data_IF_562359331835
#
_entry.id   IF_562359331835
#
_cell.length_a   1.000
_cell.length_b   1.000
_cell.length_c   1.000
_cell.angle_alpha   90.00
_cell.angle_beta   90.00
_cell.angle_gamma   90.00
#
_symmetry.space_group_name_H-M   'P 1'
#
loop_
_entity.id
_entity.type
_entity.pdbx_description
1 polymer ?
#
# COMPACT_ATOMS: atom_id res chain seq x y z
N UNK A 1 13.57 -17.62 -4.18
CA UNK A 1 12.72 -18.71 -4.99
C UNK A 1 11.05 -17.05 -4.57
N UNK A 2 10.82 -16.65 -5.94
CA UNK A 2 9.81 -15.54 -5.95
C UNK A 2 8.53 -16.06 -6.52
N UNK A 3 7.47 -16.10 -6.24
CA UNK A 3 6.07 -15.86 -6.46
C UNK A 3 5.25 -14.65 -6.76
N UNK A 4 4.99 -14.43 -7.96
CA UNK A 4 4.00 -13.63 -8.76
C UNK A 4 2.67 -13.90 -8.87
N UNK A 5 1.69 -13.29 -8.36
CA UNK A 5 0.15 -13.49 -8.93
C UNK A 5 -0.67 -11.84 -9.61
N UNK A 6 -0.70 -12.30 -10.78
CA UNK A 6 -1.13 -11.51 -11.42
C UNK A 6 -3.26 -12.00 -11.53
N UNK A 7 -3.21 -11.47 -10.73
CA UNK A 7 -4.73 -12.06 -10.94
C UNK A 7 -5.41 -10.65 -10.99
N UNK A 8 -6.82 -10.71 -11.96
CA UNK A 8 -7.83 -9.43 -11.89
C UNK A 8 -8.86 -10.00 -10.72
N UNK A 9 -9.03 -9.24 -9.83
CA UNK A 9 -9.93 -9.12 -8.86
C UNK A 9 -9.19 -8.72 -7.15
N UNK A 10 -10.00 -9.18 -5.92
CA UNK A 10 -9.48 -8.57 -4.57
C UNK A 10 -8.68 -9.61 -3.37
N UNK A 11 -7.65 -10.58 -5.12
CA UNK A 11 -6.93 -11.71 -3.96
C UNK A 11 -6.03 -10.71 -2.85
N UNK A 12 -5.50 -9.86 -2.99
CA UNK A 12 -4.75 -8.73 -1.95
C UNK A 12 -5.23 -8.26 -0.85
N UNK A 13 -6.76 -8.01 -0.78
CA UNK A 13 -7.80 -7.25 -0.34
C UNK A 13 -8.10 -8.31 0.64
N UNK A 14 -8.23 -9.96 0.42
CA UNK A 14 -9.41 -10.21 1.13
C UNK A 14 -8.18 -11.21 2.04
N UNK A 15 -8.38 -11.10 3.50
CA UNK A 15 -7.83 -11.18 4.13
C UNK A 15 -7.58 -12.54 4.63
N UNK A 16 -7.92 -13.77 4.41
CA UNK A 16 -7.81 -14.92 4.11
C UNK A 16 -6.96 -15.46 3.00
N UNK A 17 -6.96 -14.82 1.75
CA UNK A 17 -6.46 -15.24 0.65
C UNK A 17 -4.67 -14.48 0.85
N UNK A 18 -4.92 -13.16 2.09
CA UNK A 18 -3.10 -12.85 2.01
C UNK A 18 -2.77 -13.31 3.03
N UNK A 19 -3.52 -13.76 4.05
CA UNK A 19 -2.56 -14.91 4.85
C UNK A 19 -2.57 -16.41 4.40
N UNK A 20 -3.10 -16.96 3.60
CA UNK A 20 -2.22 -17.98 2.82
C UNK A 20 -1.34 -17.43 1.96
N UNK A 21 -1.55 -16.59 1.56
CA UNK A 21 0.30 -15.95 0.62
C UNK A 21 0.98 -15.59 1.46
N UNK A 22 0.89 -15.15 2.88
CA UNK A 22 1.67 -14.84 3.48
C UNK A 22 2.47 -16.65 4.20
N UNK A 23 1.29 -17.37 4.54
CA UNK A 23 1.96 -18.73 4.77
C UNK A 23 2.87 -19.23 4.33
N UNK A 24 3.02 -18.95 2.49
CA UNK A 24 3.74 -19.74 1.75
C UNK A 24 5.24 -19.07 2.31
N UNK A 25 4.91 -17.71 2.53
CA UNK A 25 6.29 -17.53 2.77
C UNK A 25 7.15 -18.03 4.81
N UNK A 26 5.53 -17.83 5.42
CA UNK A 26 6.36 -17.95 6.66
C UNK A 26 6.34 -19.89 6.52
N UNK A 27 6.27 -20.74 5.51
CA UNK A 27 6.88 -21.85 5.71
C UNK A 27 8.07 -22.24 4.85
N UNK A 28 9.07 -21.13 4.57
CA UNK A 28 9.63 -21.85 3.89
C UNK A 28 9.66 -21.77 2.38
N UNK A 29 8.26 -21.71 1.81
CA UNK A 29 8.28 -22.19 0.44
C UNK A 29 9.02 -21.04 -0.81
N UNK A 30 8.83 -20.05 -0.84
CA UNK A 30 9.02 -18.74 -1.30
C UNK A 30 9.39 -17.71 -0.46
N UNK A 31 10.20 -17.17 -1.12
CA UNK A 31 11.11 -15.99 -0.21
C UNK A 31 10.68 -14.72 -0.27
N UNK A 32 9.59 -14.11 -1.28
CA UNK A 32 8.44 -13.62 -1.02
C UNK A 32 6.89 -13.70 -1.81
N UNK A 33 5.94 -13.42 -1.86
CA UNK A 33 4.96 -13.60 -2.78
C UNK A 33 4.46 -11.97 -3.11
N UNK A 34 4.28 -11.66 -4.13
CA UNK A 34 3.85 -10.23 -4.51
C UNK A 34 2.42 -10.84 -5.21
N UNK A 35 1.30 -9.88 -5.24
CA UNK A 35 0.17 -9.84 -5.56
C UNK A 35 -0.33 -8.25 -5.85
N UNK A 36 -1.24 -8.03 -6.84
CA UNK A 36 -2.00 -6.74 -7.07
C UNK A 36 -2.97 -6.46 -5.59
N UNK A 37 -3.62 -5.40 -4.90
CA UNK A 37 -4.31 -5.34 -4.03
C UNK A 37 -5.57 -4.45 -4.90
N UNK A 38 -4.82 -4.01 -6.42
CA UNK A 38 -6.39 -3.68 -7.33
C UNK A 38 -7.79 -4.09 -7.57
N UNK A 39 -8.60 -3.80 -8.20
CA UNK A 39 -9.82 -4.32 -8.80
C UNK A 39 -9.45 -5.06 -10.08
N UNK A 40 -8.69 -4.27 -10.71
CA UNK A 40 -7.82 -4.46 -12.20
C UNK A 40 -6.79 -4.30 -12.14
N UNK A 41 -5.65 -5.09 -13.23
CA UNK A 41 -4.87 -5.05 -13.34
C UNK A 41 -4.24 -5.02 -14.83
N UNK A 42 -3.74 -3.41 -15.42
CA UNK A 42 -3.63 -3.48 -17.03
C UNK A 42 -2.31 -3.64 -17.02
N UNK A 43 -1.95 -5.24 -17.72
CA UNK A 43 -0.71 -5.43 -17.93
C UNK A 43 0.26 -4.65 -18.39
N UNK A 44 -0.14 -3.99 -19.31
CA UNK A 44 0.64 -3.09 -19.83
C UNK A 44 0.94 -1.77 -19.35
N UNK A 45 0.31 -1.21 -17.86
CA UNK A 45 0.98 -0.69 -16.87
C UNK A 45 1.75 -0.98 -15.98
N UNK A 46 2.06 -2.19 -15.96
CA UNK A 46 2.46 -2.92 -14.35
C UNK A 46 3.66 -3.87 -14.74
N UNK A 47 4.09 -4.70 -16.02
CA UNK A 47 4.76 -5.53 -16.48
C UNK A 47 6.29 -4.80 -16.53
N UNK A 48 6.39 -3.39 -16.93
CA UNK A 48 7.74 -2.90 -16.95
C UNK A 48 8.15 -2.40 -16.06
N UNK A 49 6.94 -2.15 -14.77
CA UNK A 49 8.17 -2.19 -12.80
C UNK A 49 7.41 -3.75 -12.43
N UNK A 50 7.06 -4.75 -12.94
CA UNK A 50 7.23 -6.22 -12.47
C UNK A 50 8.99 -6.54 -13.50
N UNK A 51 8.89 -6.24 -14.15
CA UNK A 51 10.33 -6.86 -15.36
C UNK A 51 11.47 -5.91 -13.97
N UNK A 52 11.48 -5.07 -14.15
CA UNK A 52 12.48 -3.99 -13.06
C UNK A 52 12.43 -4.35 -11.93
N UNK A 53 11.57 -5.29 -11.07
CA UNK A 53 11.35 -5.67 -10.04
C UNK A 53 12.12 -7.05 -10.01
N UNK A 54 12.26 -7.98 -10.88
CA UNK A 54 12.78 -9.04 -10.88
C UNK A 54 14.17 -9.07 -11.12
N UNK A 55 14.44 -7.65 -12.22
CA UNK A 55 15.91 -7.69 -12.57
C UNK A 55 16.60 -7.47 -10.92
N UNK A 56 15.92 -6.14 -9.93
CA UNK A 56 16.43 -5.60 -8.92
C UNK A 56 16.87 -6.74 -8.11
N UNK A 57 15.69 -8.06 -7.86
CA UNK A 57 15.86 -8.57 -6.84
C UNK A 57 17.06 -9.99 -7.35
N UNK A 58 16.84 -10.45 -8.60
CA UNK A 58 17.41 -11.61 -8.70
C UNK A 58 18.69 -11.46 -9.81
N UNK A 59 19.02 -10.20 -10.02
CA UNK A 59 20.23 -9.80 -11.09
C UNK A 59 21.29 -8.79 -9.92
N UNK A 60 20.46 -7.82 -9.54
CA UNK A 60 21.23 -6.85 -8.68
C UNK A 60 21.40 -7.39 -7.29
N UNK A 61 20.97 -7.97 -6.56
CA UNK A 61 20.64 -8.86 -5.33
C UNK A 61 20.28 -7.82 -4.33
N UNK A 62 19.32 -6.88 -4.69
CA UNK A 62 18.92 -5.83 -4.20
C UNK A 62 17.79 -6.57 -2.94
N UNK A 63 17.51 -6.24 -2.12
CA UNK A 63 16.43 -6.48 -0.60
C UNK A 63 14.84 -6.25 -1.53
N UNK A 64 14.29 -7.69 -1.20
CA UNK A 64 13.19 -7.22 -2.01
C UNK A 64 12.18 -6.12 -1.37
N UNK A 65 12.16 -5.68 -0.03
CA UNK A 65 11.25 -4.46 -0.38
C UNK A 65 11.97 -3.54 -0.94
N UNK A 66 13.32 -3.44 -1.10
CA UNK A 66 13.65 -1.81 -1.32
C UNK A 66 13.92 -2.16 -3.16
N UNK A 67 13.75 -3.41 -3.64
CA UNK A 67 13.48 -3.69 -5.05
C UNK A 67 12.24 -2.99 -5.92
N UNK A 68 11.13 -3.78 -4.80
CA UNK A 68 9.70 -3.01 -4.93
C UNK A 68 9.39 -1.72 -5.07
N UNK A 69 10.08 -0.55 -3.91
CA UNK A 69 10.21 0.78 -4.05
C UNK A 69 10.29 1.64 -5.17
N UNK A 70 11.68 0.54 -5.50
CA UNK A 70 12.53 1.58 -6.69
C UNK A 70 11.83 1.13 -8.08
N UNK A 71 11.32 0.31 -8.17
CA UNK A 71 10.39 -0.35 -9.07
C UNK A 71 9.19 -0.15 -9.50
N UNK A 72 8.63 -0.44 -8.71
CA UNK A 72 7.02 0.55 -8.56
C UNK A 72 7.12 1.93 -8.13
N UNK A 73 7.99 2.66 -7.15
CA UNK A 73 7.87 4.30 -6.61
C UNK A 73 8.43 5.07 -8.18
N UNK A 74 8.83 4.72 -9.13
CA UNK A 74 9.36 5.10 -10.54
C UNK A 74 8.15 5.44 -11.26
N UNK A 75 7.24 4.18 -11.25
CA UNK A 75 6.23 4.34 -12.10
C UNK A 75 4.85 4.72 -11.02
N UNK A 76 4.55 6.08 -11.44
CA UNK A 76 3.42 6.43 -10.79
C UNK A 76 2.19 5.72 -11.31
N UNK A 77 2.03 5.52 -12.88
CA UNK A 77 1.13 4.66 -13.74
C UNK A 77 0.55 3.00 -13.17
N UNK A 78 1.87 2.67 -12.49
CA UNK A 78 1.61 1.38 -12.12
C UNK A 78 1.37 1.64 -11.01
N UNK A 79 1.26 1.98 -10.18
CA UNK A 79 1.15 2.28 -8.69
C UNK A 79 -0.60 2.90 -8.80
N UNK A 80 -1.08 4.00 -9.00
CA UNK A 80 -2.14 4.70 -9.47
C UNK A 80 -3.13 3.72 -10.21
N UNK A 81 -2.54 2.91 -11.17
CA UNK A 81 -3.79 1.64 -11.02
C UNK A 81 -3.84 0.56 -9.99
N UNK A 82 -2.68 -0.29 -9.54
CA UNK A 82 -2.91 -0.94 -8.67
C UNK A 82 -2.39 -1.42 -7.84
N UNK A 83 -2.50 -1.11 -6.43
CA UNK A 83 -1.40 -0.98 -5.46
C UNK A 83 -0.99 -2.57 -5.26
N UNK A 84 0.25 -2.51 -4.85
CA UNK A 84 0.79 -3.94 -4.86
C UNK A 84 0.51 -3.98 -3.48
N UNK A 85 0.94 -5.69 -2.97
CA UNK A 85 1.11 -6.29 -2.02
C UNK A 85 2.07 -7.65 -2.27
N UNK A 86 3.21 -6.95 -0.83
CA UNK A 86 4.12 -7.67 -0.93
C UNK A 86 4.32 -8.47 0.49
N UNK A 87 3.93 -9.96 0.54
CA UNK A 87 4.56 -11.22 1.35
C UNK A 87 6.31 -11.55 1.49
N UNK A 88 6.99 -11.39 2.26
CA UNK A 88 7.90 -11.48 2.25
C UNK A 88 8.74 -11.51 3.70
N UNK A 89 9.91 -12.13 3.56
CA UNK A 89 10.70 -12.52 5.03
C UNK A 89 12.26 -11.42 4.83
N UNK A 90 12.04 -11.00 6.10
CA UNK A 90 13.19 -9.87 6.79
C UNK A 90 14.18 -10.72 7.59
N UNK A 91 15.87 -10.65 7.89
CA UNK A 91 16.38 -11.34 8.75
C UNK A 91 16.45 -9.88 9.61
N UNK A 92 15.38 -9.90 11.14
CA UNK A 92 15.52 -9.32 11.73
C UNK A 92 16.86 -9.55 12.60
N UNK A 93 17.91 -8.50 13.18
CA UNK A 93 19.02 -8.64 13.72
C UNK A 93 18.62 -7.86 15.60
N UNK A 94 18.29 -8.65 15.87
CA UNK A 94 18.33 -8.58 17.48
C UNK A 94 19.28 -8.06 17.86
N UNK A 95 19.33 -7.69 19.17
CA UNK A 95 20.87 -6.77 20.33
C UNK A 95 21.69 -7.91 20.45
N UNK A 96 21.18 -9.30 20.66
CA UNK A 96 22.21 -10.58 20.87
C UNK A 96 22.53 -11.09 20.06
N UNK A 97 23.02 -10.20 18.66
CA UNK A 97 23.19 -10.70 17.20
C UNK A 97 22.48 -11.90 16.82
N UNK A 98 21.31 -11.95 18.01
CA UNK A 98 20.32 -12.94 17.18
C UNK A 98 19.79 -12.88 16.12
N UNK A 99 19.80 -13.54 14.74
CA UNK A 99 19.25 -13.27 13.54
C UNK A 99 17.71 -14.11 13.59
N UNK A 100 16.58 -13.49 13.49
CA UNK A 100 15.23 -13.78 13.73
C UNK A 100 15.03 -13.72 12.13
N UNK A 101 14.31 -14.74 11.11
CA UNK A 101 13.11 -14.67 10.28
C UNK A 101 12.04 -14.11 10.64
N UNK A 102 11.39 -12.90 10.10
CA UNK A 102 10.06 -11.94 10.17
C UNK A 102 9.37 -12.53 8.98
N UNK A 103 8.21 -12.98 9.12
CA UNK A 103 7.82 -12.58 7.59
C UNK A 103 6.51 -11.39 7.97
N UNK A 104 6.73 -10.16 7.30
CA UNK A 104 5.75 -8.95 6.89
C UNK A 104 4.88 -8.99 5.72
N UNK A 105 4.20 -8.33 5.69
CA UNK A 105 2.76 -8.00 4.35
C UNK A 105 2.77 -6.52 4.41
N UNK A 106 3.17 -6.30 3.19
CA UNK A 106 3.13 -4.65 3.27
C UNK A 106 2.36 -4.37 1.78
N UNK A 107 1.39 -3.05 1.97
CA UNK A 107 1.06 -2.41 0.71
C UNK A 107 1.79 -1.28 0.38
N UNK A 108 2.31 -0.98 -0.97
CA UNK A 108 2.70 -0.02 -1.66
C UNK A 108 1.99 0.75 -2.24
N UNK A 109 1.09 1.67 -1.94
CA UNK A 109 0.04 2.28 -2.70
C UNK A 109 0.71 3.85 -2.64
N UNK A 110 -0.44 4.23 -4.32
CA UNK A 110 0.23 5.80 -4.32
C UNK A 110 -1.40 6.38 -3.80
N UNK A 111 -1.19 7.36 -3.20
CA UNK A 111 -2.21 8.51 -2.64
C UNK A 111 -2.72 9.34 -3.72
N UNK A 112 -4.07 8.92 -4.48
CA UNK A 112 -4.50 9.66 -5.57
C UNK A 112 -5.86 10.46 -4.71
N UNK A 113 -5.78 11.52 -4.16
CA UNK A 113 -7.12 12.25 -3.87
C UNK A 113 -8.00 12.56 -4.94
N UNK A 114 -7.81 12.92 -6.25
CA UNK A 114 -8.97 12.97 -7.53
C UNK A 114 -9.58 11.53 -7.26
N UNK A 115 -8.95 10.88 -7.32
CA UNK A 115 -9.65 9.36 -7.34
C UNK A 115 -10.31 8.96 -6.13
N UNK A 116 -10.46 9.52 -4.95
CA UNK A 116 -10.74 9.15 -3.83
C UNK A 116 -9.92 8.45 -2.87
N UNK A 117 -8.88 8.63 -3.34
CA UNK A 117 -7.43 7.45 -2.70
C UNK A 117 -6.72 8.20 -1.75
N UNK A 118 -7.28 8.58 -0.43
CA UNK A 118 -6.95 9.39 0.43
C UNK A 118 -5.96 8.10 0.94
N UNK A 119 -3.91 8.59 0.76
CA UNK A 119 -3.09 7.84 1.36
C UNK A 119 -3.27 5.97 0.63
N UNK A 120 -3.36 6.56 -0.68
CA UNK A 120 -4.06 4.74 -1.56
C UNK A 120 -4.81 4.01 -1.04
N UNK A 121 -5.56 4.34 0.26
CA UNK A 121 -6.77 3.67 0.37
C UNK A 121 -7.83 3.96 -0.18
N UNK A 122 -8.48 2.95 -0.60
CA UNK A 122 -9.96 3.02 -1.70
C UNK A 122 -10.93 2.49 -0.84
N UNK A 123 -10.46 1.60 0.32
CA UNK A 123 -11.26 1.38 1.15
C UNK A 123 -11.69 2.24 2.52
N UNK A 124 -11.25 3.64 2.30
CA UNK A 124 -12.12 4.67 3.40
C UNK A 124 -13.43 4.61 3.22
N UNK A 125 -13.51 4.94 4.00
CA UNK A 125 -15.17 5.18 4.09
C UNK A 125 -15.26 6.79 4.79
N UNK A 126 -16.78 7.01 4.92
CA UNK A 126 -17.31 8.27 5.68
C UNK A 126 -17.80 8.16 7.00
N UNK A 127 -16.55 8.98 8.17
CA UNK A 127 -16.97 8.53 9.44
C UNK A 127 -18.55 8.82 9.44
N UNK A 128 -19.42 9.47 9.38
CA UNK A 128 -20.58 9.81 9.63
C UNK A 128 -21.31 8.90 9.01
N UNK A 129 -21.41 8.89 7.35
CA UNK A 129 -22.53 7.58 7.15
C UNK A 129 -22.20 6.18 6.64
N UNK A 130 -21.02 6.16 6.61
CA UNK A 130 -20.17 4.52 6.21
C UNK A 130 -20.05 4.89 4.65
N UNK A 131 -20.47 5.81 4.62
CA UNK A 131 -20.77 5.39 2.48
C UNK A 131 -19.10 5.41 1.90
N UNK A 132 -18.94 4.36 0.91
CA UNK A 132 -17.68 4.18 0.17
C UNK A 132 -16.86 5.65 -0.01
N UNK A 133 -15.35 5.46 -0.27
CA UNK A 133 -14.72 6.20 -0.83
C UNK A 133 -15.32 7.08 -2.16
N UNK A 134 -15.98 6.49 -2.58
CA UNK A 134 -16.41 7.27 -4.43
C UNK A 134 -16.95 7.98 -4.01
N UNK A 135 -17.84 8.14 -2.55
CA UNK A 135 -18.83 9.10 -2.32
C UNK A 135 -17.93 9.99 -1.61
N UNK A 136 -16.79 10.51 -1.94
CA UNK A 136 -15.78 11.55 -1.34
C UNK A 136 -14.96 11.92 -2.10
N UNK A 137 -15.02 13.60 -2.06
CA UNK A 137 -14.41 14.36 -2.57
C UNK A 137 -12.98 14.72 -1.31
N UNK A 138 -11.90 14.59 -2.17
CA UNK A 138 -10.60 14.90 -1.07
C UNK A 138 -9.80 15.94 -1.28
N UNK A 139 -9.86 16.72 -1.36
CA UNK A 139 -8.51 18.23 -0.80
C UNK A 139 -7.78 18.32 0.26
N UNK A 140 -6.54 18.78 -0.34
CA UNK A 140 -5.46 19.34 0.36
C UNK A 140 -6.23 20.23 1.38
N UNK A 141 -5.90 20.24 2.80
CA UNK A 141 -6.33 22.02 4.33
C UNK A 141 -4.92 22.09 4.24
N UNK A 142 -4.62 23.37 4.16
CA UNK A 142 -3.56 24.09 4.86
C UNK A 142 -2.52 24.07 3.43
N UNK A 143 -1.44 24.16 4.26
CA UNK A 143 -0.04 23.91 3.56
C UNK A 143 0.50 22.11 3.34
N UNK A 144 0.53 22.71 2.17
CA UNK A 144 0.87 21.56 0.90
C UNK A 144 2.28 21.04 1.36
N UNK A 145 2.90 20.02 1.68
CA UNK A 145 3.97 19.66 2.09
C UNK A 145 4.49 18.70 0.41
N UNK A 146 6.20 18.97 0.56
CA UNK A 146 6.19 17.66 -0.67
C UNK A 146 7.49 17.21 0.14
N UNK A 147 7.76 15.87 -1.03
CA UNK A 147 8.84 15.25 -0.72
C UNK A 147 8.82 14.57 0.53
N UNK A 148 9.34 13.69 1.23
CA UNK A 148 8.81 12.51 2.15
C UNK A 148 7.78 12.97 3.32
N UNK A 149 8.22 14.65 3.83
CA UNK A 149 7.06 15.20 4.31
C UNK A 149 5.75 15.46 3.52
N UNK A 150 5.41 14.89 2.55
CA UNK A 150 4.33 14.80 1.93
C UNK A 150 2.78 14.21 2.88
N UNK A 151 3.36 13.01 3.53
CA UNK A 151 3.00 12.40 4.45
C UNK A 151 1.95 13.38 5.65
N UNK A 152 2.42 14.51 5.86
CA UNK A 152 2.32 15.58 6.94
C UNK A 152 1.15 16.38 5.96
N UNK A 153 0.35 16.30 5.24
CA UNK A 153 -0.54 17.32 4.39
C UNK A 153 -1.64 16.54 5.10
N UNK A 154 -2.62 17.99 5.97
CA UNK A 154 -3.34 17.44 6.05
C UNK A 154 -4.96 17.75 4.78
N UNK A 155 -6.02 16.83 4.98
CA UNK A 155 -7.00 16.65 4.02
C UNK A 155 -8.03 17.31 4.52
N UNK A 156 -8.87 17.69 3.15
CA UNK A 156 -10.37 17.60 3.76
C UNK A 156 -10.95 17.10 2.86
N UNK A 157 -12.41 16.44 3.94
CA UNK A 157 -13.17 15.78 2.54
C UNK A 157 -14.77 16.17 2.80
N UNK A 158 -15.40 16.37 1.86
CA UNK A 158 -16.96 16.17 1.68
C UNK A 158 -17.10 14.90 0.96
N UNK A 159 -18.37 14.65 2.23
CA UNK A 159 -19.45 13.10 1.64
C UNK A 159 -20.51 13.89 0.77
N UNK A 160 -20.58 13.28 -0.50
CA UNK A 160 -21.44 13.34 -1.22
C UNK A 160 -22.86 12.95 -0.84
N UNK A 161 -22.89 11.99 -0.47
CA UNK A 161 -23.90 11.13 0.19
C UNK A 161 -24.91 11.59 1.57
N UNK A 162 -24.39 12.31 2.67
CA UNK A 162 -25.34 12.78 3.43
C UNK A 162 -24.45 13.84 3.89
N UNK A 163 -23.64 15.07 2.69
CA UNK A 163 -23.19 16.53 3.07
C UNK A 163 -22.27 16.49 4.50
N UNK A 164 -21.78 15.36 5.08
CA UNK A 164 -20.36 15.70 6.17
C UNK A 164 -19.06 16.03 5.24
N UNK A 165 -18.77 17.34 6.18
CA UNK A 165 -17.20 17.43 5.80
C UNK A 165 -16.45 17.56 6.84
N UNK A 166 -15.39 16.85 6.73
CA UNK A 166 -14.00 16.91 7.42
C UNK A 166 -13.18 17.92 7.23
N UNK A 167 -12.39 18.15 8.34
CA UNK A 167 -10.96 18.78 8.11
C UNK A 167 -10.00 19.21 8.72
N UNK A 168 -8.66 19.01 8.28
CA UNK A 168 -7.73 18.98 8.88
C UNK A 168 -7.20 17.52 9.85
N UNK A 169 -7.76 16.31 8.42
CA UNK A 169 -7.89 15.17 8.86
C UNK A 169 -5.54 14.87 8.64
N UNK A 170 -5.29 13.90 9.32
CA UNK A 170 -3.71 14.06 9.43
C UNK A 170 -3.90 12.74 8.92
N UNK A 171 -2.62 12.32 8.53
CA UNK A 171 -1.95 10.32 7.84
C UNK A 171 -2.96 9.78 9.11
N UNK A 172 -2.71 8.95 8.99
CA UNK A 172 -2.75 7.52 10.03
C UNK A 172 -1.10 7.44 10.08
N UNK A 173 -1.41 7.35 11.53
CA UNK A 173 0.29 7.07 12.00
C UNK A 173 1.09 5.45 11.80
N UNK A 174 0.26 4.73 11.07
CA UNK A 174 0.98 3.52 10.45
C UNK A 174 0.69 3.32 9.26
N UNK A 175 0.75 5.07 8.56
CA UNK A 175 0.95 4.96 7.07
C UNK A 175 2.17 5.28 7.34
N UNK A 176 3.22 5.54 6.13
CA UNK A 176 4.41 5.22 5.84
C UNK A 176 4.60 5.90 4.46
N UNK A 177 5.63 7.11 4.64
CA UNK A 177 5.72 7.71 3.30
C UNK A 177 6.97 6.27 2.63
N UNK A 178 6.65 6.18 1.40
CA UNK A 178 7.54 4.83 0.89
C UNK A 178 8.75 5.96 0.80
N UNK A 179 9.79 5.69 0.36
CA UNK A 179 11.37 5.62 0.31
C UNK A 179 11.70 6.34 -1.21
N UNK A 180 11.54 7.61 -1.16
CA UNK A 180 12.29 7.60 -2.95
C UNK A 180 11.52 9.37 -2.93
N UNK A 181 12.25 10.36 -4.07
CA UNK A 181 12.19 11.18 -4.57
C UNK A 181 10.32 11.66 -4.97
N UNK A 182 9.84 10.50 -5.51
CA UNK A 182 8.39 11.06 -5.74
C UNK A 182 7.16 11.16 -4.35
N UNK A 183 6.24 11.96 -4.74
CA UNK A 183 5.20 12.18 -3.70
C UNK A 183 4.03 11.81 -3.58
N UNK A 184 3.20 11.22 -2.71
CA UNK A 184 2.06 10.56 -2.65
C UNK A 184 2.44 9.14 -2.63
N UNK A 185 3.49 8.15 -2.43
CA UNK A 185 3.67 6.88 -2.70
C UNK A 185 3.60 6.87 -0.56
N UNK A 186 3.31 6.26 -0.67
CA UNK A 186 2.69 5.40 0.63
C UNK A 186 3.10 3.75 1.30
N UNK A 187 3.32 2.99 2.42
CA UNK A 187 3.28 2.28 2.07
C UNK A 187 2.49 2.05 3.83
N UNK A 188 1.73 0.28 4.33
CA UNK A 188 1.30 0.03 5.28
C UNK A 188 1.32 -1.25 5.73
N UNK A 189 1.40 -1.64 6.61
CA UNK A 189 1.06 -3.28 6.79
C UNK A 189 -0.14 -3.99 6.60
N UNK A 190 -0.19 -5.07 5.92
CA UNK A 190 -1.64 -6.00 5.64
C UNK A 190 -1.57 -7.10 6.21
N UNK A 191 -2.77 -7.52 6.87
CA UNK A 191 -4.13 -7.27 6.86
C UNK A 191 -4.21 -5.51 8.12
N UNK A 192 -5.41 -4.66 7.87
CA UNK A 192 -5.42 -3.72 8.25
C UNK A 192 -6.10 -4.57 9.84
N UNK A 193 -5.59 -3.95 11.09
CA UNK A 193 -6.62 -4.17 11.96
C UNK A 193 -8.06 -3.87 12.44
N UNK A 194 -8.52 -4.29 13.16
CA UNK A 194 -9.46 -3.19 13.71
C UNK A 194 -9.59 -2.30 14.39
N UNK A 195 -8.89 -1.78 14.91
CA UNK A 195 -8.83 0.01 15.22
C UNK A 195 -8.08 0.44 14.05
N UNK A 196 -7.50 0.26 13.21
CA UNK A 196 -6.88 0.48 12.19
C UNK A 196 -7.97 1.10 11.04
N UNK A 197 -8.95 -0.22 11.07
CA UNK A 197 -10.48 -0.01 9.94
C UNK A 197 -11.14 1.19 10.54
N UNK A 198 -11.33 1.43 11.80
CA UNK A 198 -12.27 2.36 12.65
C UNK A 198 -12.07 3.41 12.20
N UNK A 199 -10.68 3.68 12.49
CA UNK A 199 -9.84 4.88 12.12
C UNK A 199 -10.44 5.70 10.36
N UNK A 200 -10.32 4.59 9.30
CA UNK A 200 -10.52 4.63 7.93
C UNK A 200 -12.12 4.80 8.31
N UNK A 201 -13.08 4.80 8.95
CA UNK A 201 -14.40 4.39 8.87
C UNK A 201 -15.50 3.50 8.55
N UNK A 202 -14.70 1.90 8.82
CA UNK A 202 -15.34 0.93 9.16
C UNK A 202 -16.03 0.50 10.22
N UNK A 203 -16.97 0.04 10.55
CA UNK A 203 -17.73 0.01 12.00
C UNK A 203 -17.64 -1.44 12.27
#
# INVERSE_FOLDING_TARGET
RGLIICSCGSTGRVTESANRMKSLVERDVFDFVFTFAGVSTLPSLVVPALTRFVENVFIYDMRIWEALQQSFGEDRHALNSAPVMLSFAEIDRGPNNTSSRVVDTRVLAYSNLKDGRPWGLDIYRCPSCGGPAYNMIFHPDGHHYLGNKWIDTKFKYKCMKCGAIGRKISSPSWIYAAGSQNYGRIWYKWPLTHSQLREIGHK
#
